data_IF_226955830893
#
_entry.id   IF_226955830893
#
_cell.length_a   1.000
_cell.length_b   1.000
_cell.length_c   1.000
_cell.angle_alpha   90.00
_cell.angle_beta   90.00
_cell.angle_gamma   90.00
#
_symmetry.space_group_name_H-M   'P 1'
#
loop_
_entity.id
_entity.type
_entity.pdbx_description
1 polymer ?
#
# COMPACT_ATOMS: atom_id res chain seq x y z
N UNK A 1 -5.73 3.47 -40.03
CA UNK A 1 -6.41 4.13 -39.19
C UNK A 1 -6.09 3.95 -37.82
N UNK A 2 -5.26 4.63 -36.96
CA UNK A 2 -4.68 4.66 -35.69
C UNK A 2 -5.79 5.04 -35.19
N UNK A 3 -6.42 4.45 -34.23
CA UNK A 3 -7.52 5.01 -32.71
C UNK A 3 -6.58 5.19 -32.06
N UNK A 4 -6.95 6.37 -31.62
CA UNK A 4 -5.95 6.76 -30.94
C UNK A 4 -6.62 6.47 -29.09
N UNK A 5 -6.29 5.42 -28.84
CA UNK A 5 -6.40 4.78 -26.99
C UNK A 5 -7.67 6.01 -26.40
N UNK A 6 -8.34 5.46 -25.94
CA UNK A 6 -8.82 6.46 -25.11
C UNK A 6 -8.40 7.23 -24.14
N UNK A 7 -8.44 8.17 -23.60
CA UNK A 7 -7.75 9.12 -22.86
C UNK A 7 -7.94 8.46 -21.22
N UNK A 8 -6.97 8.39 -20.52
CA UNK A 8 -7.12 8.08 -19.51
C UNK A 8 -7.78 8.90 -18.01
N UNK A 9 -8.18 8.82 -17.22
CA UNK A 9 -9.34 10.09 -16.55
C UNK A 9 -7.77 10.85 -16.01
N UNK A 10 -6.68 10.32 -15.58
CA UNK A 10 -5.71 11.21 -15.15
C UNK A 10 -5.15 12.58 -16.15
N UNK A 11 -5.39 12.15 -17.21
CA UNK A 11 -4.82 12.30 -18.49
C UNK A 11 -5.47 13.64 -18.72
N UNK A 12 -7.19 13.34 -18.55
CA UNK A 12 -8.35 14.25 -18.91
C UNK A 12 -7.97 15.31 -17.47
N UNK A 13 -8.07 15.09 -16.38
CA UNK A 13 -7.60 16.01 -15.37
C UNK A 13 -6.39 16.50 -14.97
N UNK A 14 -5.40 16.33 -15.86
CA UNK A 14 -4.03 16.98 -16.57
C UNK A 14 -4.65 18.33 -17.03
N UNK A 15 -5.08 17.41 -18.09
CA UNK A 15 -5.44 18.64 -19.56
C UNK A 15 -6.45 19.62 -18.85
N UNK A 16 -7.69 19.85 -17.54
CA UNK A 16 -8.44 20.31 -16.95
C UNK A 16 -7.38 21.10 -16.10
N UNK A 17 -6.29 20.63 -15.37
CA UNK A 17 -5.35 21.42 -14.40
C UNK A 17 -4.73 22.57 -15.32
N UNK A 18 -3.57 22.05 -16.26
CA UNK A 18 -3.35 23.23 -17.18
C UNK A 18 -4.03 24.15 -18.10
N UNK A 19 -5.30 23.83 -18.71
CA UNK A 19 -6.21 24.76 -18.79
C UNK A 19 -6.68 25.99 -17.84
N UNK A 20 -6.86 25.30 -16.62
CA UNK A 20 -6.69 26.58 -15.44
C UNK A 20 -5.69 27.27 -15.03
N UNK A 21 -4.39 26.96 -15.07
CA UNK A 21 -3.17 27.36 -14.78
C UNK A 21 -3.06 28.61 -16.07
N UNK A 22 -3.59 28.45 -17.57
CA UNK A 22 -3.00 28.56 -18.34
C UNK A 22 -4.17 30.47 -17.91
N UNK A 23 -5.27 29.77 -17.73
CA UNK A 23 -6.49 30.82 -18.04
C UNK A 23 -5.80 31.75 -16.23
N UNK A 24 -5.42 31.39 -15.53
CA UNK A 24 -4.80 32.29 -13.93
C UNK A 24 -3.29 32.89 -14.66
N UNK A 25 -2.62 31.96 -15.90
CA UNK A 25 -1.86 33.31 -16.19
C UNK A 25 -2.16 34.47 -17.34
N UNK A 26 -3.42 34.55 -18.10
CA UNK A 26 -4.20 35.04 -18.83
C UNK A 26 -3.95 35.14 -20.22
N UNK A 27 -3.01 33.94 -20.51
CA UNK A 27 -2.70 33.20 -21.69
C UNK A 27 -3.89 33.29 -22.52
N UNK A 28 -4.67 33.04 -22.48
CA UNK A 28 -6.07 32.84 -22.86
C UNK A 28 -7.07 34.04 -22.42
N UNK A 29 -7.47 34.55 -23.29
CA UNK A 29 -8.69 35.59 -23.30
C UNK A 29 -10.22 35.05 -22.92
N UNK A 30 -10.51 34.03 -22.89
CA UNK A 30 -11.35 33.61 -22.69
C UNK A 30 -11.76 32.01 -21.98
N UNK A 31 -12.68 31.17 -21.71
CA UNK A 31 -12.79 29.92 -20.95
C UNK A 31 -12.61 29.07 -22.16
N UNK A 32 -13.40 29.75 -23.30
CA UNK A 32 -13.97 28.82 -24.41
C UNK A 32 -12.76 28.50 -25.17
N UNK A 33 -11.85 29.60 -25.40
CA UNK A 33 -10.45 29.30 -26.35
C UNK A 33 -9.44 28.59 -25.26
N UNK A 34 -9.44 28.54 -24.16
CA UNK A 34 -8.56 27.61 -23.69
C UNK A 34 -9.44 26.05 -23.33
N UNK A 35 -10.76 26.31 -23.29
CA UNK A 35 -10.95 24.85 -23.22
C UNK A 35 -11.04 23.98 -25.07
N UNK A 36 -11.09 24.99 -26.22
CA UNK A 36 -11.00 24.59 -26.72
C UNK A 36 -8.74 23.78 -27.42
N UNK A 37 -8.19 25.07 -27.13
CA UNK A 37 -6.73 24.47 -27.16
C UNK A 37 -6.48 23.30 -26.02
N UNK A 38 -6.93 22.95 -25.16
CA UNK A 38 -6.22 22.11 -24.38
C UNK A 38 -7.32 20.33 -24.80
N UNK A 39 -8.44 21.14 -25.45
CA UNK A 39 -9.51 19.57 -26.18
C UNK A 39 -10.26 19.44 -24.92
N UNK A 40 -10.68 20.23 -24.05
CA UNK A 40 -11.55 19.97 -22.80
C UNK A 40 -12.77 20.63 -22.89
N UNK A 41 -13.98 19.36 -22.41
CA UNK A 41 -15.15 20.07 -22.10
C UNK A 41 -15.34 21.69 -21.56
N UNK A 42 -15.95 22.28 -22.51
CA UNK A 42 -16.39 23.81 -21.75
C UNK A 42 -16.95 23.95 -20.55
N UNK A 43 -18.06 22.71 -20.12
CA UNK A 43 -18.88 22.84 -19.16
C UNK A 43 -18.19 22.40 -18.15
N UNK A 44 -17.04 21.24 -18.12
CA UNK A 44 -15.96 20.72 -17.19
C UNK A 44 -14.92 21.88 -17.06
N UNK A 45 -14.78 22.57 -17.74
CA UNK A 45 -13.73 23.91 -16.68
C UNK A 45 -14.40 24.91 -16.46
N UNK A 46 -15.84 24.97 -17.16
CA UNK A 46 -16.40 26.21 -16.09
C UNK A 46 -16.53 25.58 -14.43
N UNK A 47 -17.26 24.71 -14.77
CA UNK A 47 -17.33 23.89 -13.23
C UNK A 47 -16.04 23.97 -12.33
N UNK A 48 -15.00 23.61 -12.66
CA UNK A 48 -13.97 23.25 -11.93
C UNK A 48 -13.32 24.97 -11.97
N UNK A 49 -13.27 25.98 -12.83
CA UNK A 49 -12.79 27.76 -12.60
C UNK A 49 -14.29 27.59 -11.17
N UNK A 50 -15.14 27.65 -11.21
CA UNK A 50 -16.08 27.43 -10.40
C UNK A 50 -15.87 26.87 -8.83
N UNK A 51 -14.76 26.23 -8.66
CA UNK A 51 -13.93 25.40 -7.76
C UNK A 51 -14.80 24.01 -7.42
N UNK A 52 -15.32 23.54 -8.19
CA UNK A 52 -16.15 22.07 -8.11
C UNK A 52 -14.88 20.98 -8.50
N UNK A 53 -15.07 20.44 -7.35
CA UNK A 53 -13.90 19.15 -6.81
C UNK A 53 -13.90 18.15 -7.92
N UNK A 54 -12.69 17.52 -8.46
CA UNK A 54 -12.59 16.17 -9.28
C UNK A 54 -13.32 15.28 -8.46
N UNK A 55 -13.67 14.26 -9.20
CA UNK A 55 -13.91 12.90 -8.69
C UNK A 55 -13.15 12.31 -7.91
N UNK A 56 -11.88 11.81 -8.45
CA UNK A 56 -10.76 11.47 -7.43
C UNK A 56 -10.90 11.78 -6.28
N UNK A 57 -10.59 13.88 -6.13
CA UNK A 57 -10.71 14.54 -5.24
C UNK A 57 -12.19 14.25 -4.22
N UNK A 58 -12.84 14.26 -4.67
CA UNK A 58 -13.92 14.20 -3.88
C UNK A 58 -13.98 12.98 -3.30
N UNK A 59 -13.66 12.05 -3.81
CA UNK A 59 -13.53 10.25 -3.24
C UNK A 59 -12.12 10.45 -2.25
N UNK A 60 -11.23 11.01 -2.29
CA UNK A 60 -9.99 11.28 -1.00
C UNK A 60 -10.45 11.49 -0.50
N UNK A 61 -11.27 13.42 0.17
CA UNK A 61 -12.23 13.54 1.01
C UNK A 61 -12.69 12.50 1.92
N UNK A 62 -13.57 11.57 1.01
CA UNK A 62 -15.15 10.94 1.62
C UNK A 62 -13.84 9.41 2.07
N UNK A 63 -12.62 8.96 2.16
CA UNK A 63 -12.19 7.99 2.45
C UNK A 63 -11.68 8.44 4.24
N UNK A 64 -11.85 7.14 4.56
CA UNK A 64 -11.76 6.87 6.65
C UNK A 64 -10.59 7.80 6.36
N UNK A 65 -9.00 7.17 6.36
CA UNK A 65 -7.60 7.91 6.26
C UNK A 65 -7.61 8.49 4.83
N UNK A 66 -7.40 9.82 5.29
CA UNK A 66 -6.92 10.63 4.16
C UNK A 66 -4.99 9.69 3.26
N UNK A 67 -5.32 10.44 2.31
CA UNK A 67 -3.55 9.47 1.55
C UNK A 67 -2.46 9.72 2.07
N UNK A 68 -2.57 10.33 2.95
CA UNK A 68 -1.17 11.12 3.85
C UNK A 68 -1.20 9.85 4.66
N UNK A 69 -2.26 9.61 5.43
CA UNK A 69 -2.46 8.41 6.79
C UNK A 69 -2.28 6.92 5.90
N UNK A 70 -3.13 6.92 4.78
CA UNK A 70 -2.83 5.64 4.29
C UNK A 70 -1.41 5.40 3.80
N UNK A 71 -1.16 6.16 3.42
CA UNK A 71 0.74 5.78 2.77
C UNK A 71 1.45 5.92 3.76
N UNK A 72 1.07 6.40 5.27
CA UNK A 72 2.37 5.70 6.85
C UNK A 72 1.20 4.08 6.56
N UNK A 73 0.75 3.91 6.66
CA UNK A 73 0.04 2.29 6.93
C UNK A 73 0.96 1.83 5.85
N UNK A 74 0.91 2.27 4.58
CA UNK A 74 1.62 1.38 3.33
C UNK A 74 2.79 1.00 3.97
N UNK A 75 3.95 1.89 4.15
CA UNK A 75 4.79 2.56 4.75
C UNK A 75 5.38 1.30 6.01
N UNK A 76 4.08 1.28 6.73
CA UNK A 76 4.56 0.36 8.12
C UNK A 76 4.45 -1.15 7.60
N UNK A 77 3.27 -1.11 6.75
CA UNK A 77 2.95 -2.78 5.84
C UNK A 77 4.37 -3.36 5.20
N UNK A 78 5.08 -2.15 4.50
CA UNK A 78 6.33 -2.54 3.74
C UNK A 78 7.41 -3.57 4.65
N UNK A 79 7.41 -1.96 6.05
CA UNK A 79 8.67 -2.22 7.22
C UNK A 79 8.00 -3.84 7.28
N UNK A 80 6.99 -4.28 7.93
CA UNK A 80 6.84 -5.57 8.30
C UNK A 80 7.07 -6.54 7.74
N UNK A 81 6.71 -6.58 5.80
CA UNK A 81 6.83 -7.61 5.22
C UNK A 81 8.70 -7.87 5.42
N UNK A 82 9.64 -6.69 5.07
CA UNK A 82 11.04 -6.48 5.03
C UNK A 82 11.30 -7.27 6.40
N UNK A 83 10.61 -7.37 7.51
CA UNK A 83 11.28 -7.97 8.96
C UNK A 83 10.47 -9.30 8.72
N UNK A 84 9.60 -9.80 7.55
CA UNK A 84 9.32 -11.40 7.82
C UNK A 84 8.35 -11.59 8.31
N UNK A 85 7.37 -10.75 8.65
CA UNK A 85 6.32 -10.99 9.22
C UNK A 85 5.23 -9.92 8.09
N UNK A 86 3.95 -10.98 7.83
CA UNK A 86 2.83 -10.78 6.91
C UNK A 86 2.03 -9.77 8.12
N UNK A 87 1.22 -8.54 7.29
CA UNK A 87 0.43 -7.83 7.67
C UNK A 87 -0.81 -8.77 7.99
N UNK A 88 -2.02 -9.46 8.64
CA UNK A 88 -2.73 -9.94 8.78
C UNK A 88 -4.09 -8.84 8.28
N UNK A 89 -5.24 -8.89 7.38
CA UNK A 89 -6.03 -7.95 7.05
C UNK A 89 -6.98 -7.31 8.52
N UNK A 90 -6.89 -8.26 9.22
CA UNK A 90 -7.23 -7.87 10.73
C UNK A 90 -6.07 -6.88 11.55
N UNK A 91 -5.29 -7.12 11.21
CA UNK A 91 -4.17 -6.08 12.19
C UNK A 91 -3.87 -5.17 11.23
N UNK A 92 -4.27 -5.20 9.82
CA UNK A 92 -4.29 -3.61 9.41
C UNK A 92 -5.36 -2.73 9.57
N UNK A 93 -6.26 -3.31 9.50
CA UNK A 93 -7.95 -2.44 10.38
C UNK A 93 -7.16 -1.93 11.13
N UNK A 94 -6.60 -2.77 12.46
CA UNK A 94 -6.36 -2.21 14.05
C UNK A 94 -5.60 -0.95 14.03
N UNK A 95 -4.44 -1.37 13.06
CA UNK A 95 -3.16 0.06 12.99
C UNK A 95 -4.42 1.00 12.21
N UNK A 96 -4.92 1.10 10.99
CA UNK A 96 -6.25 2.29 11.03
C UNK A 96 -7.06 2.76 11.72
N UNK A 97 -7.98 1.92 12.47
CA UNK A 97 -8.46 2.31 13.93
C UNK A 97 -7.42 3.45 14.63
N UNK A 98 -6.20 2.96 15.07
CA UNK A 98 -5.48 3.75 15.92
C UNK A 98 -4.49 4.81 15.19
N UNK A 99 -4.34 4.67 13.53
CA UNK A 99 -3.98 5.73 12.87
C UNK A 99 -5.08 7.33 12.82
N UNK A 100 -6.81 6.93 12.58
CA UNK A 100 -7.60 7.52 12.75
C UNK A 100 -7.58 7.77 14.54
N UNK A 101 -7.54 6.99 15.46
CA UNK A 101 -8.25 7.87 16.54
C UNK A 101 -6.97 8.73 17.31
N UNK A 102 -5.93 8.54 16.60
CA UNK A 102 -4.34 9.59 16.67
C UNK A 102 -4.69 10.73 16.04
N UNK A 103 -4.85 10.90 14.94
CA UNK A 103 -5.43 12.29 14.51
C UNK A 103 -6.11 12.94 14.41
N UNK A 104 -7.78 12.59 15.22
CA UNK A 104 -8.57 12.82 15.48
C UNK A 104 -8.28 13.16 17.55
N UNK A 105 -7.10 12.87 18.05
CA UNK A 105 -6.74 13.46 19.06
C UNK A 105 -5.98 14.78 18.58
N UNK A 106 -5.36 14.57 18.00
CA UNK A 106 -4.48 15.76 17.53
C UNK A 106 -5.16 16.71 17.20
N UNK A 107 -6.20 16.86 16.43
CA UNK A 107 -6.97 18.02 15.61
C UNK A 107 -7.76 18.06 17.10
N UNK A 108 -8.35 17.41 17.78
CA UNK A 108 -9.52 17.75 18.83
C UNK A 108 -8.41 18.43 20.18
N UNK A 109 -7.65 17.87 20.58
CA UNK A 109 -6.95 17.54 21.61
C UNK A 109 -7.62 16.74 22.89
N UNK A 110 -8.86 15.73 22.98
CA UNK A 110 -9.41 14.96 23.13
C UNK A 110 -9.17 13.66 22.73
N UNK A 111 -9.87 12.80 23.63
CA UNK A 111 -9.60 11.35 23.24
C UNK A 111 -10.97 11.15 23.11
N UNK A 112 -10.75 10.65 21.53
CA UNK A 112 -12.58 10.07 21.19
C UNK A 112 -12.73 9.12 21.90
N UNK A 113 -14.58 9.33 21.75
CA UNK A 113 -14.96 7.85 22.69
C UNK A 113 -15.53 6.43 21.66
N UNK A 114 -15.20 5.60 21.85
CA UNK A 114 -15.30 4.18 20.84
C UNK A 114 -17.13 4.86 20.04
N UNK A 115 -17.83 5.76 21.01
CA UNK A 115 -19.33 6.08 20.27
C UNK A 115 -18.98 6.86 19.12
N UNK A 116 -17.77 7.54 18.88
CA UNK A 116 -18.13 8.70 18.00
C UNK A 116 -17.02 8.55 16.47
N UNK A 117 -16.66 7.24 16.81
CA UNK A 117 -16.09 6.53 15.75
C UNK A 117 -16.39 5.22 14.95
N UNK A 118 -17.11 5.23 14.09
CA UNK A 118 -17.43 4.18 13.21
C UNK A 118 -16.62 2.91 13.04
N UNK A 119 -16.85 1.91 13.04
CA UNK A 119 -15.59 0.33 12.91
C UNK A 119 -15.63 0.94 11.55
N UNK A 120 -14.08 0.40 10.72
CA UNK A 120 -14.34 0.25 9.60
C UNK A 120 -14.42 -0.81 8.83
N UNK A 121 -15.13 -0.29 7.91
CA UNK A 121 -16.32 -1.23 7.41
C UNK A 121 -15.60 -2.43 6.66
N UNK A 122 -16.12 -3.75 6.32
CA UNK A 122 -15.16 -5.20 6.16
C UNK A 122 -14.95 -4.99 4.91
N UNK A 123 -15.11 -3.98 3.60
CA UNK A 123 -15.00 -3.59 2.15
C UNK A 123 -13.78 -2.72 2.35
N UNK A 124 -13.80 -2.07 3.45
CA UNK A 124 -12.09 -1.23 3.37
C UNK A 124 -10.87 -1.60 2.80
N UNK A 125 -10.83 -2.63 3.69
CA UNK A 125 -9.49 -3.53 3.35
C UNK A 125 -8.97 -3.64 1.57
N UNK A 126 -10.86 -4.10 1.10
CA UNK A 126 -10.44 -4.14 -0.36
C UNK A 126 -9.82 -3.20 -1.42
N UNK A 127 -11.13 -2.27 -0.68
CA UNK A 127 -10.72 -1.13 -1.16
C UNK A 127 -9.27 -0.46 -1.55
N UNK A 128 -9.36 -0.38 0.41
CA UNK A 128 -7.21 -0.47 0.18
C UNK A 128 -6.36 -1.00 -0.35
N UNK A 129 -6.61 -2.13 -0.85
CA UNK A 129 -5.63 -2.98 -1.62
C UNK A 129 -5.59 -2.37 -2.69
N UNK A 130 -6.82 -2.76 -3.34
CA UNK A 130 -7.04 -2.02 -4.99
C UNK A 130 -6.42 -0.69 -5.32
N UNK A 131 -5.99 0.70 -4.09
CA UNK A 131 -5.70 1.80 -4.20
C UNK A 131 -3.68 1.80 -4.37
N UNK A 132 -3.74 0.43 -3.58
CA UNK A 132 -2.14 0.10 -3.09
C UNK A 132 -1.74 -1.48 -3.90
N UNK A 133 -1.73 -1.35 -5.17
CA UNK A 133 -1.79 -2.71 -5.92
C UNK A 133 0.01 -2.91 -5.84
N UNK A 134 1.23 -2.40 -5.12
CA UNK A 134 2.17 -3.12 -4.45
C UNK A 134 2.17 -3.52 -3.48
N UNK A 135 0.89 -3.66 -2.68
CA UNK A 135 0.56 -4.41 -1.64
C UNK A 135 0.20 -5.69 -2.41
N UNK A 136 0.98 -6.56 -2.83
CA UNK A 136 0.53 -7.93 -2.87
C UNK A 136 0.18 -8.84 -1.52
N UNK A 137 -0.74 -9.39 -2.24
CA UNK A 137 -1.33 -10.38 -1.22
C UNK A 137 -0.05 -11.29 -0.88
N UNK A 138 0.42 -11.74 0.12
CA UNK A 138 1.23 -13.19 0.41
C UNK A 138 0.91 -13.91 1.16
N UNK A 139 -0.19 -15.30 0.83
CA UNK A 139 -0.08 -15.85 1.94
C UNK A 139 1.18 -16.49 2.78
N UNK A 140 1.38 -16.61 4.20
CA UNK A 140 2.49 -17.28 4.39
C UNK A 140 1.89 -18.48 4.64
N UNK A 141 2.62 -19.35 4.42
CA UNK A 141 2.43 -20.87 4.65
C UNK A 141 3.11 -20.53 6.59
N UNK A 142 1.56 -21.27 7.45
CA UNK A 142 2.07 -21.80 8.33
C UNK A 142 3.30 -22.37 8.48
N UNK A 143 4.11 -21.77 8.78
CA UNK A 143 5.77 -22.39 9.60
C UNK A 143 5.26 -23.10 10.76
N UNK A 144 5.64 -24.56 10.68
CA UNK A 144 4.68 -25.01 11.36
C UNK A 144 5.12 -24.37 12.92
N UNK A 145 4.19 -24.09 13.91
CA UNK A 145 4.05 -23.16 15.13
C UNK A 145 5.11 -23.79 16.18
N UNK A 146 5.42 -24.90 15.92
CA UNK A 146 6.12 -26.00 16.25
C UNK A 146 8.21 -25.10 16.46
N UNK A 147 8.10 -24.87 14.86
CA UNK A 147 9.84 -24.73 14.27
C UNK A 147 9.83 -23.23 15.49
N UNK A 148 9.18 -21.82 15.30
CA UNK A 148 9.25 -20.93 15.84
C UNK A 148 9.37 -21.06 17.01
N UNK A 149 8.41 -21.49 18.24
CA UNK A 149 9.19 -22.03 19.16
C UNK A 149 10.44 -22.62 19.79
N UNK A 150 11.01 -23.41 18.36
CA UNK A 150 12.08 -24.39 18.83
C UNK A 150 13.70 -23.04 18.75
N UNK A 151 13.24 -22.48 17.33
CA UNK A 151 14.14 -21.37 16.73
C UNK A 151 14.25 -19.93 17.75
N UNK A 152 14.92 -19.81 19.24
CA UNK A 152 15.33 -19.07 19.95
C UNK A 152 16.70 -18.53 19.29
N UNK A 153 16.78 -17.20 19.93
CA UNK A 153 18.69 -16.93 19.17
C UNK A 153 19.61 -17.40 20.11
N UNK A 154 19.43 -18.07 21.16
CA UNK A 154 20.27 -19.59 21.71
C UNK A 154 20.52 -20.61 21.12
N UNK A 155 19.46 -20.96 20.38
CA UNK A 155 19.49 -22.66 19.91
C UNK A 155 20.23 -22.01 18.12
N UNK A 156 19.78 -20.96 17.65
CA UNK A 156 20.32 -20.50 15.97
C UNK A 156 21.92 -20.23 16.90
N UNK A 157 22.41 -19.20 17.82
CA UNK A 157 23.59 -19.06 17.95
C UNK A 157 24.64 -20.77 18.09
N UNK A 158 24.21 -21.29 19.13
CA UNK A 158 24.98 -22.62 19.56
C UNK A 158 24.99 -23.45 18.31
N UNK A 159 23.69 -23.57 17.35
CA UNK A 159 23.96 -24.64 16.22
C UNK A 159 25.06 -23.70 15.23
N UNK A 160 25.06 -22.32 14.66
CA UNK A 160 26.18 -21.25 13.91
C UNK A 160 27.52 -22.01 14.50
N UNK A 161 27.60 -21.55 16.37
CA UNK A 161 29.01 -21.93 16.64
C UNK A 161 29.67 -23.75 16.38
N UNK A 162 28.89 -24.53 16.73
CA UNK A 162 28.90 -25.76 16.58
C UNK A 162 29.08 -25.76 14.83
N UNK A 163 28.31 -25.60 14.59
CA UNK A 163 28.53 -25.49 12.59
C UNK A 163 29.82 -25.18 12.03
N UNK A 164 30.11 -23.79 12.99
CA UNK A 164 31.79 -23.07 12.66
C UNK A 164 32.91 -23.91 13.35
N UNK A 165 32.65 -24.82 14.40
CA UNK A 165 33.29 -25.69 14.85
C UNK A 165 33.91 -26.47 13.71
N UNK A 166 32.95 -27.56 13.80
CA UNK A 166 33.20 -28.50 12.66
C UNK A 166 33.72 -27.84 11.74
N UNK A 167 33.49 -27.13 11.00
CA UNK A 167 33.93 -26.77 9.69
C UNK A 167 35.23 -26.19 9.49
N UNK A 168 35.42 -25.17 10.29
CA UNK A 168 37.52 -25.34 10.76
C UNK A 168 38.04 -26.83 11.15
N UNK A 169 37.41 -27.25 12.23
CA UNK A 169 38.32 -28.92 11.95
C UNK A 169 38.93 -29.80 11.18
N UNK A 170 37.19 -29.42 10.48
CA UNK A 170 37.13 -30.46 8.92
C UNK A 170 38.13 -30.08 7.91
N UNK A 171 38.09 -28.31 7.93
CA UNK A 171 38.83 -27.68 6.80
C UNK A 171 37.93 -28.01 5.56
N UNK A 172 36.50 -27.87 6.02
CA UNK A 172 35.77 -27.96 4.42
C UNK A 172 35.88 -26.81 3.36
N UNK A 173 36.10 -26.81 2.23
CA UNK A 173 36.14 -25.48 1.72
C UNK A 173 34.70 -25.13 1.29
N UNK A 174 34.09 -23.96 0.63
CA UNK A 174 32.85 -23.78 1.04
C UNK A 174 32.24 -24.39 -0.25
N UNK A 175 33.00 -24.46 -1.48
CA UNK A 175 32.68 -25.59 -2.27
C UNK A 175 32.27 -27.31 -2.15
N UNK A 176 32.53 -27.39 -1.20
CA UNK A 176 31.95 -28.87 -0.49
C UNK A 176 30.94 -29.00 0.39
N UNK A 177 29.79 -27.63 0.10
CA UNK A 177 28.67 -27.80 1.40
C UNK A 177 27.83 -27.64 0.26
N UNK A 178 26.87 -29.02 0.32
CA UNK A 178 24.96 -29.26 -0.07
C UNK A 178 23.98 -28.74 0.51
N UNK A 179 23.54 -28.27 -0.02
CA UNK A 179 22.01 -28.11 1.31
C UNK A 179 21.14 -29.10 0.32
N UNK A 180 20.99 -30.08 1.70
CA UNK A 180 20.19 -30.97 1.77
C UNK A 180 18.85 -30.80 2.18
N UNK A 181 17.55 -30.64 1.28
CA UNK A 181 16.80 -30.64 2.28
C UNK A 181 15.35 -31.91 1.60
N UNK A 182 14.89 -32.25 2.90
CA UNK A 182 13.84 -33.48 2.43
C UNK A 182 13.04 -33.34 1.81
N UNK A 183 13.07 -33.83 0.69
CA UNK A 183 11.70 -33.43 -0.74
C UNK A 183 11.01 -34.37 -0.20
N UNK A 184 9.80 -34.43 0.27
CA UNK A 184 8.75 -35.97 0.38
C UNK A 184 7.97 -35.91 -0.61
N UNK A 185 8.26 -36.52 -1.75
CA UNK A 185 7.43 -37.00 -2.61
C UNK A 185 6.12 -37.70 -2.11
N UNK A 186 4.76 -37.13 -2.50
CA UNK A 186 3.79 -38.38 -1.76
C UNK A 186 3.58 -39.65 -2.96
N UNK A 187 4.03 -40.67 -2.28
CA UNK A 187 3.54 -41.86 -3.58
C UNK A 187 1.97 -41.68 -2.98
N UNK A 188 0.94 -41.54 -3.78
CA UNK A 188 0.07 -41.68 -3.74
C UNK A 188 -0.60 -43.33 -4.09
N UNK A 189 -0.87 -44.13 -3.06
CA UNK A 189 -0.87 -45.65 -3.60
C UNK A 189 -2.44 -45.61 -3.74
N UNK A 190 -3.02 -45.34 -4.98
CA UNK A 190 -4.21 -46.03 -5.60
C UNK A 190 -4.52 -47.34 -5.30
#
# INVERSE_FOLDING_TARGET
>A
MHTESPLTPSQIEEKIQNAIIALQLKDFKSIRKAAEYFEVPKSTLIARVAGRKSCTQSHEMAQILSNAEENTLVQWISRLTITGFLATPMLVKEIADEIRLRCIQIASSRIPTSTEIPPIGHEWIYRFQKRYPELKTCYSYQLESNQIKKTTPENIQAWFDMFRICFIERKYELDDIYNMDETGFGVEST
#
